data_IF_861943427859
#
_entry.id   IF_861943427859
#
_cell.length_a   1.000
_cell.length_b   1.000
_cell.length_c   1.000
_cell.angle_alpha   90.00
_cell.angle_beta   90.00
_cell.angle_gamma   90.00
#
_symmetry.space_group_name_H-M   'P 1'
#
loop_
_entity.id
_entity.type
_entity.pdbx_description
1 polymer ?
#
# COMPACT_ATOMS: atom_id res chain seq x y z
N UNK A 1 -29.92 -39.87 -0.75
CA UNK A 1 -28.91 -38.66 -1.22
C UNK A 1 -28.86 -37.61 -1.73
N UNK A 2 -30.24 -37.35 -2.87
CA UNK A 2 -30.64 -35.62 -3.41
C UNK A 2 -30.46 -34.64 -1.90
N UNK A 3 -31.41 -35.11 -0.88
CA UNK A 3 -31.32 -33.88 0.09
C UNK A 3 -29.74 -33.39 0.86
N UNK A 4 -28.77 -34.58 1.02
CA UNK A 4 -27.55 -34.54 1.18
C UNK A 4 -26.32 -34.08 0.54
N UNK A 5 -26.76 -34.47 -1.18
CA UNK A 5 -25.92 -33.34 -2.32
C UNK A 5 -26.31 -32.49 -2.07
N UNK A 6 -27.53 -31.91 -2.51
CA UNK A 6 -27.89 -30.74 -2.41
C UNK A 6 -27.41 -29.28 -1.29
N UNK A 7 -26.96 -30.40 0.23
CA UNK A 7 -26.60 -29.33 1.07
C UNK A 7 -24.78 -29.04 0.91
N UNK A 8 -24.45 -30.56 0.48
CA UNK A 8 -23.31 -30.45 0.12
C UNK A 8 -22.80 -29.25 -1.04
N UNK A 9 -23.52 -28.75 -1.99
CA UNK A 9 -23.62 -28.04 -3.13
C UNK A 9 -23.69 -27.06 -2.95
N UNK A 10 -24.65 -26.70 -1.78
CA UNK A 10 -24.73 -25.13 -1.32
C UNK A 10 -23.60 -24.55 -0.46
N UNK A 11 -23.14 -25.60 0.57
CA UNK A 11 -21.92 -25.56 1.54
C UNK A 11 -20.87 -24.83 0.41
N UNK A 12 -20.20 -25.90 -0.92
CA UNK A 12 -19.49 -25.41 -1.74
C UNK A 12 -19.38 -24.06 -2.42
N UNK A 13 -21.13 -23.77 -2.49
CA UNK A 13 -21.35 -22.41 -3.71
C UNK A 13 -21.27 -21.30 -2.50
N UNK A 14 -21.37 -21.35 -1.22
CA UNK A 14 -21.14 -20.42 -0.20
C UNK A 14 -19.30 -20.36 -0.05
N UNK A 15 -18.55 -21.22 0.11
CA UNK A 15 -17.25 -21.65 0.29
C UNK A 15 -16.82 -20.85 -0.91
N UNK A 16 -17.27 -21.00 -2.38
CA UNK A 16 -16.61 -20.09 -3.69
C UNK A 16 -16.74 -19.08 -3.32
N UNK A 17 -18.01 -18.74 -3.12
CA UNK A 17 -18.23 -17.51 -2.89
C UNK A 17 -17.31 -16.52 -1.95
N UNK A 18 -17.11 -16.93 -0.76
CA UNK A 18 -15.77 -16.59 0.18
C UNK A 18 -14.41 -16.05 -0.60
N UNK A 19 -13.92 -17.25 -1.37
CA UNK A 19 -12.80 -17.33 -1.92
C UNK A 19 -12.62 -16.43 -3.33
N UNK A 20 -13.84 -15.57 -3.93
CA UNK A 20 -14.04 -14.99 -4.80
C UNK A 20 -14.06 -13.39 -4.05
N UNK A 21 -14.79 -13.51 -2.64
CA UNK A 21 -14.87 -12.13 -1.98
C UNK A 21 -13.31 -11.76 -1.76
N UNK A 22 -12.41 -12.64 -1.39
CA UNK A 22 -10.86 -12.55 -1.01
C UNK A 22 -9.94 -12.28 -1.91
N UNK A 23 -10.32 -12.70 -3.15
CA UNK A 23 -9.20 -12.29 -4.13
C UNK A 23 -9.79 -11.18 -5.18
N UNK A 24 -11.34 -10.88 -4.79
CA UNK A 24 -11.35 -9.60 -5.52
C UNK A 24 -10.99 -8.29 -4.60
N UNK A 25 -10.73 -8.30 -3.30
CA UNK A 25 -10.06 -6.94 -2.74
C UNK A 25 -8.99 -7.33 -3.12
N UNK A 26 -8.29 -6.34 -4.29
CA UNK A 26 -7.19 -6.07 -4.84
C UNK A 26 -6.27 -5.06 -3.68
N UNK A 27 -5.47 -5.45 -3.55
CA UNK A 27 -3.93 -4.85 -2.91
C UNK A 27 -3.72 -3.60 -3.58
N UNK A 28 -4.50 -2.55 -3.32
CA UNK A 28 -3.94 -1.55 -4.42
C UNK A 28 -2.63 -0.56 -3.03
N UNK A 29 -1.59 -1.48 -3.65
CA UNK A 29 -0.15 -1.06 -2.84
C UNK A 29 -0.15 0.86 -3.35
N UNK A 30 0.13 1.56 -2.21
CA UNK A 30 0.47 3.28 -2.97
C UNK A 30 1.11 3.81 -1.40
N UNK A 31 2.30 3.67 -1.79
CA UNK A 31 3.06 4.69 -0.71
C UNK A 31 2.74 6.03 -0.71
N UNK A 32 2.43 6.59 0.10
CA UNK A 32 1.58 7.63 0.68
C UNK A 32 2.46 8.45 1.63
N UNK A 33 3.09 9.58 1.56
CA UNK A 33 3.57 10.54 1.93
C UNK A 33 2.62 12.01 2.05
N UNK A 34 2.03 12.00 3.58
CA UNK A 34 1.42 13.28 3.78
C UNK A 34 2.17 14.40 4.40
N UNK A 35 2.41 15.35 3.40
CA UNK A 35 3.50 16.95 3.82
C UNK A 35 2.97 17.62 4.59
N UNK A 36 3.55 17.93 5.38
CA UNK A 36 2.99 19.20 6.43
C UNK A 36 3.84 20.68 6.08
N UNK A 37 2.96 21.10 5.20
CA UNK A 37 3.61 22.43 3.74
C UNK A 37 3.96 23.75 5.32
N UNK A 38 3.49 23.57 6.11
CA UNK A 38 3.82 24.86 7.07
C UNK A 38 5.29 25.09 7.85
N UNK A 39 5.43 23.51 7.80
CA UNK A 39 7.33 23.39 8.87
C UNK A 39 8.36 22.70 7.52
N UNK A 40 7.57 22.98 6.10
CA UNK A 40 9.09 22.84 5.14
C UNK A 40 10.28 23.89 5.58
N UNK A 41 11.77 23.74 5.07
CA UNK A 41 12.39 24.66 4.76
C UNK A 41 11.85 25.42 3.42
N UNK A 42 11.68 27.16 4.21
CA UNK A 42 11.88 28.31 2.88
C UNK A 42 12.47 27.84 1.71
N UNK A 43 12.24 27.56 0.70
CA UNK A 43 12.10 27.80 -0.76
C UNK A 43 12.09 26.39 -1.09
N UNK A 44 11.51 25.43 -0.65
CA UNK A 44 11.28 24.15 -1.11
C UNK A 44 10.32 24.06 -2.18
N UNK A 45 11.15 23.53 -3.43
CA UNK A 45 10.30 23.57 -4.42
C UNK A 45 9.84 21.81 -4.50
N UNK A 46 10.31 21.04 -4.42
CA UNK A 46 10.71 19.47 -4.75
C UNK A 46 11.12 18.74 -3.09
N UNK A 47 10.55 17.70 -3.07
CA UNK A 47 10.39 17.15 -1.95
C UNK A 47 11.31 15.55 -3.05
N UNK A 48 12.53 14.62 -2.58
CA UNK A 48 12.88 13.99 -3.18
C UNK A 48 13.12 12.24 -2.52
N UNK A 49 12.23 11.39 -2.79
CA UNK A 49 12.69 9.81 -2.04
C UNK A 49 14.67 9.93 -2.06
N UNK A 50 15.33 9.82 -0.89
CA UNK A 50 16.32 8.48 -0.36
C UNK A 50 16.07 7.53 -0.18
N UNK A 51 16.52 6.49 -0.80
CA UNK A 51 16.69 5.24 -0.01
C UNK A 51 18.30 4.72 0.10
N UNK A 52 18.32 3.42 0.67
CA UNK A 52 19.81 3.33 1.33
C UNK A 52 20.47 2.22 0.17
N UNK A 53 19.70 2.64 -1.26
CA UNK A 53 20.64 1.81 -2.26
C UNK A 53 22.17 1.32 -2.56
N UNK A 54 23.01 0.57 -2.58
CA UNK A 54 23.96 0.49 -2.48
C UNK A 54 24.54 -0.04 -4.27
N UNK A 55 25.88 0.56 -3.98
CA UNK A 55 26.63 1.28 -5.92
C UNK A 55 26.59 -0.72 -6.38
N UNK A 56 26.35 -1.71 -5.56
CA UNK A 56 26.61 -2.83 -6.37
C UNK A 56 24.89 -3.61 -6.16
N UNK A 57 24.04 -2.98 -6.27
CA UNK A 57 22.74 -2.98 -6.73
C UNK A 57 22.53 -3.30 -7.72
N UNK A 58 21.85 -3.73 -8.27
CA UNK A 58 21.46 -3.86 -9.97
C UNK A 58 20.31 -2.86 -10.04
N UNK A 59 19.91 -2.24 -9.40
CA UNK A 59 19.41 -0.76 -10.32
C UNK A 59 19.81 0.21 -10.12
N UNK A 60 21.06 0.40 -9.43
CA UNK A 60 22.02 1.46 -9.74
C UNK A 60 22.58 1.92 -10.44
N UNK A 61 22.55 3.03 -10.66
CA UNK A 61 23.17 3.90 -11.55
C UNK A 61 23.95 5.39 -11.04
N UNK A 62 25.07 5.67 -11.13
CA UNK A 62 25.95 6.99 -10.66
C UNK A 62 25.16 7.95 -11.15
N UNK A 63 24.55 8.24 -11.93
CA UNK A 63 23.56 9.24 -12.43
C UNK A 63 22.13 8.92 -13.46
N UNK A 64 20.89 9.19 -13.14
CA UNK A 64 20.04 8.57 -14.25
C UNK A 64 20.22 10.29 -14.69
N UNK A 65 20.71 10.18 -16.11
CA UNK A 65 20.99 11.07 -17.26
C UNK A 65 19.53 11.46 -17.93
N UNK A 66 18.63 10.87 -17.95
CA UNK A 66 17.15 10.78 -18.64
C UNK A 66 16.31 11.89 -17.39
N UNK A 67 16.76 11.36 -16.59
CA UNK A 67 16.50 12.40 -15.62
C UNK A 67 16.62 13.63 -14.91
N UNK A 68 18.14 13.62 -15.18
CA UNK A 68 18.59 14.88 -15.44
C UNK A 68 18.82 16.23 -16.22
N UNK A 69 18.20 15.38 -17.19
CA UNK A 69 17.87 16.26 -18.41
C UNK A 69 16.27 16.89 -18.34
N UNK A 70 15.52 15.74 -17.73
CA UNK A 70 14.30 16.02 -17.73
C UNK A 70 13.91 17.31 -16.73
N UNK A 71 14.71 17.34 -15.52
CA UNK A 71 14.77 18.26 -14.93
C UNK A 71 15.53 19.61 -14.47
N UNK A 72 16.33 18.99 -15.84
CA UNK A 72 17.39 20.59 -15.38
C UNK A 72 18.63 20.64 -14.27
N UNK A 73 18.57 19.36 -13.84
CA UNK A 73 19.46 19.02 -12.65
C UNK A 73 20.47 17.96 -13.11
N UNK A 74 21.68 18.79 -13.07
CA UNK A 74 22.90 18.00 -13.23
C UNK A 74 23.30 17.34 -12.52
N UNK A 75 24.08 16.35 -13.06
CA UNK A 75 25.05 15.33 -11.82
C UNK A 75 26.12 15.75 -10.80
N UNK A 76 26.73 17.36 -11.01
CA UNK A 76 27.27 18.00 -10.17
C UNK A 76 26.29 19.11 -9.40
N UNK A 77 25.15 18.40 -9.08
CA UNK A 77 24.26 19.42 -8.44
C UNK A 77 24.05 18.80 -7.13
N UNK A 78 24.19 19.33 -5.65
CA UNK A 78 23.52 18.56 -4.88
C UNK A 78 23.09 17.57 -4.46
N UNK A 79 21.87 17.35 -4.81
CA UNK A 79 20.83 16.19 -4.61
C UNK A 79 21.80 14.76 -5.55
N UNK A 80 22.12 14.90 -6.72
CA UNK A 80 23.14 14.51 -7.42
C UNK A 80 24.17 13.62 -6.45
N UNK A 81 25.05 14.32 -5.88
CA UNK A 81 26.01 13.81 -5.49
C UNK A 81 25.17 13.74 -3.67
N UNK A 82 24.36 13.29 -3.04
CA UNK A 82 23.89 13.36 -1.90
C UNK A 82 24.11 11.93 -1.18
N UNK A 83 24.61 11.80 -0.71
CA UNK A 83 24.76 10.60 0.07
C UNK A 83 25.04 10.21 1.56
N UNK A 84 23.18 10.56 2.17
CA UNK A 84 23.51 10.63 3.69
C UNK A 84 23.16 9.30 4.23
N UNK A 85 24.58 9.06 4.85
CA UNK A 85 24.31 7.63 5.81
C UNK A 85 24.24 6.36 4.63
N UNK A 86 24.31 6.34 3.85
CA UNK A 86 24.27 5.58 2.28
C UNK A 86 23.22 5.61 1.49
N UNK A 87 21.98 6.89 1.93
CA UNK A 87 21.19 7.03 1.19
C UNK A 87 21.09 8.03 0.32
N UNK A 88 20.59 7.85 -0.80
CA UNK A 88 20.85 8.61 -2.21
C UNK A 88 19.28 8.49 -2.74
N UNK A 89 19.48 10.12 -4.22
CA UNK A 89 18.01 10.06 -4.61
C UNK A 89 17.40 8.82 -5.24
N UNK A 90 16.07 8.61 -5.17
CA UNK A 90 15.63 7.32 -6.31
C UNK A 90 15.85 8.03 -7.44
N UNK A 91 15.02 9.48 -7.89
CA UNK A 91 15.28 10.09 -9.32
C UNK A 91 16.86 10.22 -9.69
N UNK A 92 17.42 10.18 -9.10
CA UNK A 92 19.03 10.33 -9.89
C UNK A 92 19.89 9.00 -9.86
N UNK A 93 19.75 8.10 -9.16
CA UNK A 93 20.30 7.02 -8.79
C UNK A 93 19.92 5.42 -9.12
N UNK A 94 18.11 5.47 -9.32
CA UNK A 94 17.43 4.19 -10.05
C UNK A 94 17.72 4.24 -11.83
N UNK A 95 18.36 3.57 -12.56
CA UNK A 95 18.50 3.13 -13.47
C UNK A 95 16.60 3.16 -14.45
N UNK A 96 15.81 3.09 -14.11
CA UNK A 96 14.28 3.43 -14.16
C UNK A 96 13.53 3.96 -13.33
N UNK A 97 14.10 4.77 -12.66
CA UNK A 97 13.31 6.04 -11.85
C UNK A 97 12.33 6.49 -12.40
N UNK A 98 10.99 5.96 -12.30
CA UNK A 98 9.64 6.94 -12.74
C UNK A 98 9.32 8.42 -11.68
N UNK A 99 9.99 9.54 -12.24
CA UNK A 99 9.50 10.17 -11.16
C UNK A 99 8.27 11.80 -12.12
N UNK A 100 7.70 12.52 -11.39
CA UNK A 100 6.83 13.63 -11.72
C UNK A 100 7.71 14.82 -10.91
N UNK A 101 8.72 15.48 -10.66
CA UNK A 101 9.55 16.78 -10.40
C UNK A 101 8.53 18.12 -11.12
N UNK A 102 7.25 18.49 -11.17
CA UNK A 102 6.48 19.32 -11.56
C UNK A 102 6.11 19.71 -10.21
N UNK A 103 6.49 21.21 -9.96
CA UNK A 103 5.95 22.20 -8.95
C UNK A 103 4.23 22.03 -9.19
N UNK A 104 3.87 21.60 -8.47
CA UNK A 104 1.87 21.88 -8.33
C UNK A 104 1.56 22.91 -7.95
N UNK A 105 0.71 23.39 -8.19
CA UNK A 105 0.13 24.94 -7.49
C UNK A 105 -1.46 24.48 -7.43
N UNK A 106 -2.05 24.90 -6.43
CA UNK A 106 -3.48 24.96 -5.82
C UNK A 106 -3.82 26.16 -5.23
N UNK A 107 -4.64 26.59 -5.30
CA UNK A 107 -5.29 27.94 -4.99
C UNK A 107 -4.79 28.39 -3.72
N UNK A 108 -3.74 27.68 -2.90
CA UNK A 108 -2.96 28.13 -2.11
C UNK A 108 -1.75 28.69 -1.99
N UNK A 109 -1.23 28.40 -3.44
CA UNK A 109 0.45 28.26 -3.54
C UNK A 109 1.40 27.53 -4.14
N UNK A 110 2.17 27.08 -4.37
CA UNK A 110 3.12 26.19 -5.04
C UNK A 110 2.55 24.85 -4.01
N UNK A 111 2.42 23.47 -4.41
CA UNK A 111 2.11 22.83 -4.24
C UNK A 111 3.91 21.82 -4.16
N UNK A 112 4.46 21.35 -3.19
CA UNK A 112 5.70 20.92 -3.28
C UNK A 112 5.38 19.40 -3.99
N UNK A 113 6.01 18.67 -4.86
CA UNK A 113 6.07 17.62 -5.23
C UNK A 113 6.55 16.76 -5.07
N UNK A 114 6.37 15.17 -4.53
CA UNK A 114 6.80 14.13 -4.34
C UNK A 114 7.25 13.70 -5.71
N UNK A 115 8.93 13.75 -5.97
CA UNK A 115 9.19 13.07 -7.17
C UNK A 115 9.06 11.60 -7.70
N UNK A 116 8.24 11.08 -7.26
CA UNK A 116 7.89 9.82 -7.25
C UNK A 116 6.65 10.15 -8.00
N UNK A 117 6.57 9.42 -9.20
CA UNK A 117 5.45 9.51 -9.60
C UNK A 117 4.18 8.52 -8.95
N UNK A 118 3.28 8.35 -8.09
CA UNK A 118 2.63 7.74 -7.31
C UNK A 118 1.34 7.04 -8.17
N UNK A 119 1.51 7.74 -9.45
CA UNK A 119 0.46 7.30 -10.57
C UNK A 119 1.18 6.83 -11.82
N UNK A 120 2.08 6.41 -12.06
CA UNK A 120 2.80 5.90 -12.90
C UNK A 120 2.63 4.48 -12.42
N UNK A 121 1.28 3.94 -12.65
CA UNK A 121 1.00 2.42 -12.41
C UNK A 121 1.65 1.59 -13.97
N UNK A 122 3.35 1.25 -13.84
CA UNK A 122 4.03 0.37 -14.18
C UNK A 122 3.70 -0.69 -13.26
N UNK A 123 2.88 -1.62 -13.48
CA UNK A 123 2.93 -3.27 -13.24
C UNK A 123 3.54 -3.94 -13.98
N UNK A 124 5.05 -3.34 -14.67
CA UNK A 124 5.74 -3.72 -15.68
C UNK A 124 6.27 -5.23 -14.64
N UNK A 125 6.89 -6.04 -14.61
CA UNK A 125 7.38 -6.94 -14.59
C UNK A 125 8.67 -6.51 -14.67
N UNK A 126 9.60 -6.27 -14.15
CA UNK A 126 11.22 -6.01 -13.95
C UNK A 126 11.44 -4.59 -13.64
N UNK A 127 10.33 -3.50 -13.42
CA UNK A 127 10.77 -2.37 -12.60
C UNK A 127 10.82 -1.55 -11.83
N UNK A 128 12.50 -1.34 -11.16
CA UNK A 128 12.10 -0.67 -9.96
C UNK A 128 11.18 0.80 -9.45
N UNK A 129 10.42 0.59 -9.07
CA UNK A 129 9.38 1.61 -8.62
C UNK A 129 9.77 1.46 -7.30
N UNK A 130 9.56 3.39 -6.54
CA UNK A 130 9.87 4.00 -5.48
C UNK A 130 8.95 2.86 -4.38
N UNK A 131 8.11 2.38 -4.81
CA UNK A 131 7.22 1.22 -4.19
C UNK A 131 8.20 0.00 -3.47
N UNK A 132 8.49 -0.75 -4.44
CA UNK A 132 8.93 -2.01 -4.87
C UNK A 132 9.95 -1.64 -3.83
N UNK A 133 11.13 -0.70 -4.25
CA UNK A 133 12.68 -0.36 -3.66
C UNK A 133 12.61 0.22 -1.72
N UNK A 134 11.40 0.92 -1.90
CA UNK A 134 11.34 1.62 -0.16
C UNK A 134 10.78 0.22 0.32
N UNK A 135 10.29 -0.94 0.02
CA UNK A 135 9.61 -1.79 0.78
C UNK A 135 11.17 -3.04 0.72
N UNK A 136 11.91 -2.99 -0.40
CA UNK A 136 13.36 -3.71 -0.15
C UNK A 136 14.19 -3.54 1.01
N UNK A 137 14.11 -2.13 1.01
CA UNK A 137 15.21 -1.59 1.84
C UNK A 137 14.93 -0.97 3.21
N UNK A 138 13.24 -1.39 3.66
CA UNK A 138 12.67 -0.94 4.85
C UNK A 138 13.02 0.56 6.09
N UNK A 139 13.40 1.61 4.83
CA UNK A 139 14.21 2.37 5.56
C UNK A 139 13.67 3.76 4.60
N UNK A 140 13.08 4.71 4.61
CA UNK A 140 13.43 5.93 3.67
C UNK A 140 14.09 7.22 4.10
N UNK A 141 14.01 7.90 3.69
CA UNK A 141 14.35 9.66 3.92
C UNK A 141 13.95 10.41 2.71
N UNK A 142 13.54 11.45 3.76
CA UNK A 142 13.21 12.80 2.32
C UNK A 142 14.36 13.63 2.42
N UNK A 143 14.51 14.42 1.11
CA UNK A 143 15.31 15.67 0.91
C UNK A 143 14.28 16.87 0.08
N UNK A 144 14.34 17.85 0.97
CA UNK A 144 14.35 19.01 0.84
C UNK A 144 14.69 19.89 -0.50
N UNK A 145 14.29 20.21 -1.72
CA UNK A 145 15.06 20.72 -2.89
C UNK A 145 14.40 21.94 -3.05
N UNK A 146 15.58 23.14 -3.65
CA UNK A 146 14.85 24.35 -3.95
C UNK A 146 15.28 23.43 -5.74
N UNK A 147 14.43 24.77 -6.61
CA UNK A 147 13.96 24.76 -8.09
C UNK A 147 15.56 24.29 -8.95
N UNK A 148 16.93 24.78 -8.31
CA UNK A 148 18.07 24.26 -9.03
C UNK A 148 18.82 22.91 -8.23
N UNK A 149 17.84 21.67 -7.63
CA UNK A 149 17.89 20.89 -7.04
C UNK A 149 19.48 20.67 -5.67
N UNK A 150 19.21 22.52 -5.45
CA UNK A 150 20.08 22.52 -3.92
C UNK A 150 19.56 21.89 -2.83
N UNK A 151 19.70 20.88 -1.68
CA UNK A 151 19.60 20.44 -0.64
C UNK A 151 19.26 21.48 0.57
N UNK A 152 17.64 21.72 0.84
CA UNK A 152 17.63 22.53 1.73
C UNK A 152 17.38 21.54 3.22
N UNK A 153 17.36 20.65 3.18
CA UNK A 153 17.60 19.99 4.32
C UNK A 153 17.49 18.27 3.99
N UNK A 154 17.49 17.51 5.21
CA UNK A 154 17.02 16.02 5.01
C UNK A 154 16.70 15.72 6.17
N UNK A 155 15.78 14.48 5.57
CA UNK A 155 14.97 14.42 7.00
C UNK A 155 15.62 13.39 8.06
N UNK A 156 14.84 12.72 9.09
CA UNK A 156 15.56 11.67 9.97
C UNK A 156 14.94 10.67 8.83
N UNK A 157 15.79 9.24 9.17
CA UNK A 157 14.85 7.55 8.38
C UNK A 157 13.90 7.69 9.49
N UNK A 158 13.08 6.73 8.80
CA UNK A 158 11.73 6.26 9.33
C UNK A 158 11.70 4.74 8.16
N UNK A 159 10.83 3.96 9.33
CA UNK A 159 11.08 2.25 8.44
C UNK A 159 9.57 2.02 7.61
N UNK A 160 9.97 1.54 6.31
CA UNK A 160 9.21 1.19 5.70
C UNK A 160 7.86 0.25 5.86
N UNK A 161 7.28 0.02 6.19
CA UNK A 161 7.21 -1.40 6.94
C UNK A 161 6.41 -2.64 5.74
N UNK A 162 6.43 -3.89 6.11
CA UNK A 162 6.26 -4.61 4.87
C UNK A 162 5.17 -4.95 4.96
N UNK A 163 4.45 -4.75 3.89
CA UNK A 163 2.89 -4.85 3.58
C UNK A 163 2.53 -6.43 2.75
N UNK A 164 3.39 -6.93 1.94
CA UNK A 164 3.19 -8.06 1.24
C UNK A 164 3.16 -9.53 2.13
N UNK A 165 2.47 -9.58 1.31
CA UNK A 165 1.34 -10.80 2.21
C UNK A 165 0.17 -11.01 3.12
N UNK A 166 -0.31 -9.73 3.82
CA UNK A 166 -1.13 -8.76 4.63
C UNK A 166 -1.78 -8.52 4.29
N UNK A 167 -3.42 -9.03 4.49
CA UNK A 167 -4.73 -8.86 4.04
C UNK A 167 -4.98 -7.43 3.91
N UNK A 168 -5.68 -6.67 3.21
CA UNK A 168 -6.10 -5.53 2.90
C UNK A 168 -5.85 -4.48 3.67
N UNK A 169 -5.72 -3.06 3.17
CA UNK A 169 -5.73 -1.54 3.33
C UNK A 169 -5.21 -0.90 4.04
N UNK A 170 -3.69 -1.65 3.93
CA UNK A 170 -2.74 -1.26 4.59
C UNK A 170 -1.67 -0.12 3.46
N UNK A 171 -2.20 1.08 3.95
CA UNK A 171 -1.03 2.04 3.36
C UNK A 171 -0.25 2.37 4.40
N UNK A 172 0.98 2.26 4.15
CA UNK A 172 2.19 3.30 4.79
C UNK A 172 1.46 4.73 4.49
N UNK A 173 1.45 4.89 5.99
CA UNK A 173 1.37 6.43 6.17
C UNK A 173 2.49 6.78 6.82
N UNK A 174 2.94 7.70 5.79
CA UNK A 174 4.76 8.96 6.48
C UNK A 174 3.95 10.23 6.34
N UNK A 175 4.16 10.39 7.51
CA UNK A 175 4.47 12.10 7.96
C UNK A 175 5.35 13.22 7.57
N UNK A 176 5.76 13.90 6.97
CA UNK A 176 6.68 14.46 6.76
C UNK A 176 6.54 15.76 7.30
N UNK A 177 6.95 16.36 8.56
CA UNK A 177 6.90 17.68 9.45
C UNK A 177 8.34 18.20 9.46
N UNK A 178 8.60 18.88 8.91
CA UNK A 178 9.60 19.76 8.90
C UNK A 178 11.05 18.63 8.63
N UNK A 179 11.81 18.42 9.59
CA UNK A 179 12.84 17.45 9.11
C UNK A 179 12.63 15.92 9.83
N UNK A 180 11.31 15.99 10.48
CA UNK A 180 10.90 14.68 11.09
C UNK A 180 10.09 14.03 10.17
N UNK A 181 10.35 12.62 9.86
CA UNK A 181 9.42 11.71 9.50
C UNK A 181 9.26 10.47 10.15
N UNK A 182 7.90 10.27 10.47
CA UNK A 182 7.10 9.01 11.13
C UNK A 182 6.62 8.56 10.10
N UNK A 183 6.59 7.26 10.70
CA UNK A 183 6.06 5.87 9.77
C UNK A 183 4.65 5.80 10.52
N UNK A 184 3.52 5.38 10.20
CA UNK A 184 2.17 4.80 10.61
C UNK A 184 1.94 3.70 10.35
N UNK A 185 1.57 2.78 10.72
CA UNK A 185 0.64 1.66 10.51
C UNK A 185 -0.48 1.06 10.44
N UNK A 186 -1.46 1.56 9.72
CA UNK A 186 -3.00 1.70 9.71
C UNK A 186 -3.26 -0.06 9.38
N UNK A 187 -3.78 -1.10 10.45
CA UNK A 187 -4.03 -2.50 10.37
C UNK A 187 -5.75 -2.24 10.33
N UNK A 188 -6.41 -2.59 8.98
CA UNK A 188 -7.71 -2.51 8.71
C UNK A 188 -8.03 -3.90 9.81
N UNK A 189 -8.92 -3.62 10.37
CA UNK A 189 -9.09 -4.71 11.63
C UNK A 189 -9.30 -6.02 11.26
N UNK A 190 -8.20 -7.18 11.41
CA UNK A 190 -9.19 -8.36 11.30
C UNK A 190 -10.49 -8.96 12.35
N UNK A 191 -10.54 -7.89 12.94
CA UNK A 191 -12.23 -7.75 13.57
C UNK A 191 -13.15 -8.22 12.85
N UNK A 192 -13.42 -7.02 11.67
CA UNK A 192 -14.21 -7.31 10.95
C UNK A 192 -14.30 -8.06 9.50
N UNK A 193 -13.47 -9.69 9.49
CA UNK A 193 -13.49 -10.55 9.16
C UNK A 193 -13.98 -11.43 10.44
N UNK A 194 -13.26 -11.63 11.24
CA UNK A 194 -13.77 -12.45 12.44
C UNK A 194 -15.50 -11.74 12.73
N UNK A 195 -16.09 -11.02 12.70
CA UNK A 195 -17.20 -10.40 13.01
C UNK A 195 -18.31 -11.19 11.81
N UNK A 196 -17.54 -11.11 10.52
CA UNK A 196 -18.53 -11.85 9.78
C UNK A 196 -18.46 -13.61 9.55
N UNK A 197 -17.10 -13.65 10.13
CA UNK A 197 -16.98 -15.25 10.09
C UNK A 197 -17.80 -15.62 11.69
N UNK A 198 -18.00 -14.87 12.46
CA UNK A 198 -18.89 -15.51 13.80
C UNK A 198 -20.52 -14.97 13.60
N UNK A 199 -21.02 -14.00 12.27
CA UNK A 199 -21.96 -13.93 11.73
C UNK A 199 -22.65 -15.24 11.16
N UNK A 200 -22.06 -15.11 9.90
CA UNK A 200 -21.88 -17.25 9.33
C UNK A 200 -22.17 -18.48 10.35
N UNK A 201 -21.60 -18.23 11.53
CA UNK A 201 -21.54 -19.47 12.38
C UNK A 201 -22.55 -19.40 13.23
N UNK A 202 -23.19 -18.34 13.09
CA UNK A 202 -24.73 -18.09 13.94
C UNK A 202 -25.76 -18.28 13.56
N UNK A 203 -25.55 -17.76 11.84
CA UNK A 203 -26.42 -17.83 11.07
C UNK A 203 -26.54 -19.51 10.12
N UNK A 204 -25.73 -20.06 9.99
CA UNK A 204 -25.77 -21.44 10.00
C UNK A 204 -26.29 -22.18 11.12
N UNK A 205 -26.16 -22.22 12.31
CA UNK A 205 -26.38 -22.93 13.42
C UNK A 205 -27.81 -22.12 13.85
N UNK A 206 -28.51 -21.06 13.61
CA UNK A 206 -30.10 -20.93 13.49
C UNK A 206 -30.50 -21.99 12.29
N UNK A 207 -30.00 -22.00 11.47
CA UNK A 207 -30.65 -22.55 10.25
C UNK A 207 -30.45 -24.01 10.50
N UNK A 208 -29.66 -24.39 11.38
CA UNK A 208 -29.91 -26.12 11.86
C UNK A 208 -30.87 -26.37 12.97
N UNK A 209 -30.99 -25.11 13.99
CA UNK A 209 -32.18 -25.54 14.57
C UNK A 209 -33.57 -25.54 13.95
N UNK A 210 -33.50 -24.66 12.95
CA UNK A 210 -34.84 -24.79 12.48
C UNK A 210 -35.04 -25.87 11.63
N UNK A 211 -34.24 -26.46 10.61
CA UNK A 211 -34.17 -27.46 10.35
C UNK A 211 -34.43 -28.85 11.29
N UNK A 212 -34.07 -28.61 12.56
CA UNK A 212 -33.94 -29.57 13.31
C UNK A 212 -35.83 -29.50 13.90
N UNK A 213 -36.19 -28.26 14.27
CA UNK A 213 -37.45 -27.91 14.70
C UNK A 213 -38.57 -28.66 14.02
N UNK A 214 -38.47 -27.99 12.42
CA UNK A 214 -39.14 -29.14 11.18
C UNK A 214 -39.17 -30.38 10.97
N UNK A 215 -37.96 -30.89 11.23
CA UNK A 215 -38.22 -32.18 11.19
C UNK A 215 -38.61 -33.09 12.92
N UNK A 216 -39.18 -32.49 13.65
CA UNK A 216 -39.26 -32.55 15.13
C UNK A 216 -41.27 -32.64 14.71
N UNK A 217 -41.53 -31.43 14.64
CA UNK A 217 -43.15 -31.39 14.29
C UNK A 217 -43.58 -32.27 13.49
N UNK A 218 -42.94 -32.32 12.27
CA UNK A 218 -43.47 -33.30 10.78
C UNK A 218 -43.03 -34.65 11.20
N UNK A 219 -42.32 -35.13 12.19
CA UNK A 219 -42.35 -36.17 12.69
C UNK A 219 -43.40 -37.26 13.67
N UNK A 220 -43.98 -35.64 14.69
CA UNK A 220 -45.28 -35.48 15.25
C UNK A 220 -46.40 -35.55 14.82
N UNK A 221 -46.71 -34.77 13.26
CA UNK A 221 -47.74 -34.83 12.56
C UNK A 221 -47.89 -35.88 12.24
N UNK A 222 -47.03 -36.65 11.48
CA UNK A 222 -46.89 -38.28 10.94
C UNK A 222 -47.80 -39.17 12.07
N UNK A 223 -47.53 -38.52 13.32
CA UNK A 223 -47.59 -40.39 14.02
C UNK A 223 -49.81 -39.73 14.71
N UNK A 224 -49.75 -38.47 14.44
CA UNK A 224 -50.95 -38.19 14.63
C UNK A 224 -52.25 -38.58 13.82
N UNK A 225 -51.25 -38.82 12.60
CA UNK A 225 -52.86 -39.22 11.56
C UNK A 225 -52.35 -40.72 10.95
N UNK A 226 -51.94 -41.58 11.89
CA UNK A 226 -52.61 -43.03 11.12
C UNK A 226 -53.61 -43.69 11.41
N UNK A 227 -54.70 -43.66 10.55
CA UNK A 227 -55.84 -44.38 10.62
C UNK A 227 -55.36 -45.42 11.23
N UNK A 228 -56.14 -46.23 12.29
CA UNK A 228 -56.61 -47.46 13.18
C UNK A 228 -56.99 -48.63 12.19
#
# INVERSE_FOLDING_TARGET
>A
MKKKFSAFMIFVCIFLLFSVTVAAFETMWDFRVDLDTEKMPNGTVYVELLLPISESDECYVGFNEANGEKYNISADSEISKLNSDGFVSYTFHVSDAVSEMAPRYDEWGTIVTFAPDAYANLSREGTYDCDYLAEKYKEAKFAYLDEDGKVLGVSNSAKVWNIRGKIQGYYLYMSLSGLELESDFSYAPPIFLLVIFIGLCVLTFVIAIMIAVYKYFKKINKFKYRPQ
#
